data_IF_470954868509
#
_entry.id   IF_470954868509
#
_cell.length_a   1.000
_cell.length_b   1.000
_cell.length_c   1.000
_cell.angle_alpha   90.00
_cell.angle_beta   90.00
_cell.angle_gamma   90.00
#
_symmetry.space_group_name_H-M   'P 1'
#
loop_
_entity.id
_entity.type
_entity.pdbx_description
1 polymer ?
#
# COMPACT_ATOMS: atom_id res chain seq x y z
N UNK A 1 1.23 3.23 4.69
CA UNK A 1 0.06 2.45 4.52
C UNK A 1 -0.44 2.14 6.70
N UNK A 2 0.39 1.98 7.10
CA UNK A 2 0.15 2.35 8.40
C UNK A 2 -0.47 3.39 9.48
N UNK A 3 0.15 4.61 8.96
CA UNK A 3 -0.02 5.92 9.65
C UNK A 3 -0.92 6.92 8.48
N UNK A 4 -1.91 6.54 7.74
CA UNK A 4 -2.57 6.93 6.80
C UNK A 4 -3.86 6.29 6.33
N UNK A 5 -5.01 7.07 6.41
CA UNK A 5 -6.37 6.43 5.72
C UNK A 5 -6.41 6.33 4.08
N UNK A 6 -5.38 7.15 3.53
CA UNK A 6 -5.30 7.18 1.75
C UNK A 6 -5.20 6.06 1.58
N UNK A 7 -6.24 5.92 0.60
CA UNK A 7 -6.28 4.45 -0.67
C UNK A 7 -5.02 3.86 -1.58
N UNK A 8 -4.72 3.13 -1.96
CA UNK A 8 -3.80 2.62 -2.26
C UNK A 8 -3.07 3.15 -3.45
N UNK A 9 -4.41 3.95 -4.45
CA UNK A 9 -4.52 4.76 -4.99
C UNK A 9 -3.69 6.34 -5.23
N UNK A 10 -4.75 6.61 -3.99
CA UNK A 10 -4.01 7.92 -3.49
C UNK A 10 -2.47 8.46 -3.23
N UNK A 11 -2.26 7.03 -2.57
CA UNK A 11 -0.59 6.92 -2.01
C UNK A 11 0.36 6.69 -3.41
N UNK A 12 -0.25 6.19 -4.22
CA UNK A 12 0.34 6.61 -5.46
C UNK A 12 0.74 7.71 -6.14
N UNK A 13 -0.64 8.06 -6.23
CA UNK A 13 -0.41 9.50 -6.51
C UNK A 13 0.29 10.44 -6.10
N UNK A 14 0.27 10.47 -4.80
CA UNK A 14 1.37 10.93 -4.03
C UNK A 14 2.52 11.16 -3.58
N UNK A 15 2.99 9.82 -4.06
CA UNK A 15 4.52 9.26 -4.31
C UNK A 15 4.97 9.52 -5.46
N UNK A 16 3.90 9.97 -6.44
CA UNK A 16 4.48 10.07 -8.06
C UNK A 16 4.36 8.73 -9.21
N UNK A 17 4.21 7.92 -8.42
CA UNK A 17 3.41 6.55 -9.49
C UNK A 17 2.65 6.96 -10.66
N UNK A 18 3.17 6.06 -11.59
CA UNK A 18 2.21 6.75 -13.13
C UNK A 18 1.10 6.12 -12.81
N UNK A 19 0.91 4.70 -12.07
CA UNK A 19 -0.67 4.67 -11.79
C UNK A 19 -0.27 3.50 -10.77
N UNK A 20 -1.66 3.33 -9.90
CA UNK A 20 -1.43 1.91 -8.39
C UNK A 20 -1.05 0.93 -8.86
N UNK A 21 -1.39 0.42 -10.28
CA UNK A 21 -1.07 -1.08 -10.44
C UNK A 21 0.64 -0.80 -10.33
N UNK A 22 1.19 -0.38 -10.68
CA UNK A 22 2.62 0.10 -10.96
C UNK A 22 2.76 0.19 -9.23
N UNK A 23 2.66 0.63 -8.38
CA UNK A 23 2.73 0.96 -6.91
C UNK A 23 2.51 -0.30 -6.37
N UNK A 24 1.73 -0.94 -7.19
CA UNK A 24 1.04 -2.47 -6.06
C UNK A 24 2.33 -3.63 -6.72
N UNK A 25 2.35 -3.39 -7.89
CA UNK A 25 3.58 -4.42 -8.01
C UNK A 25 5.25 -3.89 -7.64
N UNK A 26 5.45 -2.78 -7.62
CA UNK A 26 6.61 -1.98 -6.93
C UNK A 26 7.22 -2.12 -5.61
N UNK A 27 5.66 -2.19 -4.81
CA UNK A 27 5.63 -2.23 -3.48
C UNK A 27 5.37 -3.73 -2.68
N UNK A 28 4.72 -4.67 -3.48
CA UNK A 28 5.32 -5.88 -3.73
C UNK A 28 6.23 -6.72 -3.72
N UNK A 29 7.05 -6.34 -4.33
CA UNK A 29 8.47 -6.44 -5.02
C UNK A 29 9.52 -6.09 -3.55
N UNK A 30 9.33 -5.20 -2.65
CA UNK A 30 10.26 -4.84 -1.47
C UNK A 30 9.21 -5.45 -0.30
N UNK A 31 8.26 -5.32 -0.32
CA UNK A 31 7.66 -5.76 1.06
C UNK A 31 7.37 -7.58 1.07
N UNK A 32 7.14 -8.22 0.04
CA UNK A 32 6.64 -9.58 -0.14
C UNK A 32 5.67 -9.80 -0.24
N UNK A 33 4.40 -8.69 -0.29
CA UNK A 33 3.10 -8.53 -0.30
C UNK A 33 2.96 -7.50 -0.49
N UNK A 34 1.08 -7.58 -1.65
CA UNK A 34 -0.23 -6.01 -1.65
C UNK A 34 0.12 -5.53 -0.81
N UNK A 35 0.10 -3.90 -1.16
CA UNK A 35 -0.31 -2.91 -0.38
C UNK A 35 -1.85 -3.12 0.81
N UNK A 36 -2.67 -3.66 -0.06
CA UNK A 36 -3.84 -3.77 0.54
C UNK A 36 -3.76 -5.13 2.05
N UNK A 37 -2.96 -6.03 1.34
CA UNK A 37 -2.96 -7.41 2.43
C UNK A 37 -1.66 -6.79 3.18
N UNK A 38 -0.82 -5.98 3.12
CA UNK A 38 -0.09 -5.06 4.41
C UNK A 38 -1.04 -4.22 5.22
N UNK A 39 -2.18 -3.75 4.75
CA UNK A 39 -3.14 -3.27 5.22
C UNK A 39 -3.36 -3.52 6.00
N UNK A 40 -4.08 -5.03 6.18
CA UNK A 40 -5.04 -6.13 6.68
C UNK A 40 -4.16 -6.90 7.92
N UNK A 41 -3.48 -7.04 7.80
CA UNK A 41 -2.22 -7.15 8.94
C UNK A 41 -2.05 -6.34 9.86
N UNK A 42 -1.81 -4.87 9.65
CA UNK A 42 -1.84 -4.42 10.62
C UNK A 42 -3.29 -3.79 11.33
N UNK A 43 -4.56 -4.17 10.68
CA UNK A 43 -5.60 -3.69 11.30
C UNK A 43 -5.91 -5.06 12.74
N UNK A 44 -5.54 -6.35 11.93
CA UNK A 44 -5.54 -7.26 12.27
C UNK A 44 -4.64 -7.15 13.87
N UNK A 45 -3.46 -6.65 13.50
CA UNK A 45 -2.23 -6.86 14.40
C UNK A 45 -2.54 -5.17 15.76
N UNK A 46 -3.85 -4.62 14.83
CA UNK A 46 -4.47 -3.49 16.04
C UNK A 46 -5.71 -3.93 16.79
N UNK A 47 -5.97 -4.80 17.11
CA UNK A 47 -6.68 -5.70 17.77
C UNK A 47 -6.42 -6.51 19.12
#
# INVERSE_FOLDING_TARGET
>A
LQYTRMTVTQLSDYLGFSDAAYFSRFFRRYSGMSPKAFRETIKDNAL
#
